data_IF_851063871300
#
_entry.id   IF_851063871300
#
_cell.length_a   1.000
_cell.length_b   1.000
_cell.length_c   1.000
_cell.angle_alpha   90.00
_cell.angle_beta   90.00
_cell.angle_gamma   90.00
#
_symmetry.space_group_name_H-M   'P 1'
#
loop_
_entity.id
_entity.type
_entity.pdbx_description
1 polymer ?
#
# COMPACT_ATOMS: atom_id res chain seq x y z
N UNK A 1 -40.39 -33.40 23.43
CA UNK A 1 -39.57 -33.79 23.26
C UNK A 1 -39.15 -32.93 22.18
N UNK A 2 -40.15 -31.60 22.21
CA UNK A 2 -39.88 -30.12 21.36
C UNK A 2 -39.59 -28.94 22.36
N UNK A 3 -38.53 -28.21 22.68
CA UNK A 3 -38.57 -27.45 23.12
C UNK A 3 -36.83 -27.00 22.91
N UNK A 4 -35.68 -28.29 22.74
CA UNK A 4 -34.67 -27.94 22.91
C UNK A 4 -33.99 -27.42 21.26
N UNK A 5 -34.43 -27.27 20.50
CA UNK A 5 -34.22 -27.27 19.01
C UNK A 5 -34.60 -25.74 18.41
N UNK A 6 -35.17 -24.64 19.31
CA UNK A 6 -35.27 -23.57 19.02
C UNK A 6 -34.25 -22.50 20.02
N UNK A 7 -33.97 -22.87 20.70
CA UNK A 7 -33.19 -21.94 21.62
C UNK A 7 -31.29 -22.12 21.36
N UNK A 8 -30.80 -23.08 20.43
CA UNK A 8 -29.70 -22.79 19.33
C UNK A 8 -29.64 -22.28 17.98
N UNK A 9 -30.91 -22.10 17.53
CA UNK A 9 -30.99 -20.87 16.55
C UNK A 9 -31.26 -19.71 16.78
N UNK A 10 -31.23 -19.13 18.53
CA UNK A 10 -32.06 -17.35 18.61
C UNK A 10 -30.47 -17.28 19.60
N UNK A 11 -29.10 -18.44 19.62
CA UNK A 11 -28.00 -18.61 19.97
C UNK A 11 -27.24 -17.71 19.22
N UNK A 12 -27.30 -18.84 17.85
CA UNK A 12 -26.21 -18.82 16.59
C UNK A 12 -26.69 -17.13 15.84
N UNK A 13 -27.82 -16.96 15.49
CA UNK A 13 -28.28 -15.51 15.01
C UNK A 13 -27.78 -14.41 15.94
N UNK A 14 -27.87 -14.53 17.10
CA UNK A 14 -26.63 -13.52 17.62
C UNK A 14 -25.21 -13.13 17.42
N UNK A 15 -24.88 -14.26 17.09
CA UNK A 15 -23.53 -13.97 16.26
C UNK A 15 -23.08 -13.48 14.96
N UNK A 16 -24.53 -12.91 14.08
CA UNK A 16 -24.49 -12.24 13.25
C UNK A 16 -24.29 -10.99 13.41
N UNK A 17 -23.94 -10.20 14.32
CA UNK A 17 -23.34 -9.28 14.64
C UNK A 17 -22.57 -8.33 13.23
N UNK A 18 -22.87 -7.75 12.64
CA UNK A 18 -22.68 -7.50 11.43
C UNK A 18 -21.13 -6.59 12.25
N UNK A 19 -20.01 -6.98 12.10
CA UNK A 19 -18.87 -5.67 12.47
C UNK A 19 -19.92 -4.57 12.09
N UNK A 20 -19.77 -3.64 12.74
CA UNK A 20 -20.60 -2.25 12.14
C UNK A 20 -18.94 -1.80 12.16
N UNK A 21 -18.98 -1.34 10.75
CA UNK A 21 -18.10 -0.67 9.85
C UNK A 21 -18.00 0.16 10.40
N UNK A 22 -16.62 0.58 11.59
CA UNK A 22 -16.29 2.18 11.75
C UNK A 22 -16.52 3.03 11.04
N UNK A 23 -17.30 4.31 10.71
CA UNK A 23 -18.17 5.55 9.76
C UNK A 23 -16.55 5.44 8.86
N UNK A 24 -16.90 4.83 7.49
CA UNK A 24 -16.09 4.76 6.56
C UNK A 24 -15.78 6.21 6.23
N UNK A 25 -14.22 6.29 5.64
CA UNK A 25 -13.38 7.42 5.97
C UNK A 25 -14.08 8.43 4.88
N UNK A 26 -14.12 9.49 5.75
CA UNK A 26 -14.71 10.74 4.59
C UNK A 26 -14.78 11.46 2.92
N UNK A 27 -13.31 10.58 2.75
CA UNK A 27 -12.81 10.72 1.25
C UNK A 27 -11.96 9.60 1.18
N UNK A 28 -11.49 9.60 -0.23
CA UNK A 28 -10.48 8.45 -0.76
C UNK A 28 -8.64 8.86 -0.42
N UNK A 29 -8.81 10.30 -0.26
CA UNK A 29 -8.28 11.34 -0.55
C UNK A 29 -6.85 11.15 0.70
N UNK A 30 -5.74 10.31 0.24
CA UNK A 30 -4.46 10.45 1.25
C UNK A 30 -3.21 10.65 0.77
N UNK A 31 -2.15 10.46 1.37
CA UNK A 31 -0.98 10.82 1.00
C UNK A 31 0.29 10.23 2.39
N UNK A 32 1.59 9.17 1.58
CA UNK A 32 1.91 8.29 1.93
C UNK A 32 3.27 9.89 2.81
N UNK A 33 3.00 9.83 4.33
CA UNK A 33 2.63 10.94 4.81
C UNK A 33 4.99 11.02 5.53
N UNK A 34 4.89 12.72 4.73
CA UNK A 34 6.70 12.91 5.34
C UNK A 34 6.59 13.98 6.10
N UNK A 35 5.38 14.61 5.77
CA UNK A 35 5.40 16.39 6.53
C UNK A 35 4.09 16.29 7.25
N UNK A 36 3.81 15.93 8.29
CA UNK A 36 2.56 15.73 9.41
C UNK A 36 1.36 17.50 9.18
N UNK A 37 1.93 17.88 9.41
CA UNK A 37 1.54 19.29 9.81
C UNK A 37 1.35 19.95 8.23
N UNK A 38 2.28 19.18 7.04
CA UNK A 38 1.06 19.61 5.43
C UNK A 38 0.54 18.78 5.53
N UNK A 39 0.26 17.06 5.99
CA UNK A 39 -0.46 16.28 5.61
C UNK A 39 -1.94 16.78 6.12
N UNK A 40 -1.91 16.96 7.53
CA UNK A 40 -3.30 17.43 7.84
C UNK A 40 -3.52 18.85 7.28
N UNK A 41 -3.09 19.77 6.87
CA UNK A 41 -3.48 21.00 6.06
C UNK A 41 -3.91 20.81 4.81
N UNK A 42 -3.59 19.40 4.03
CA UNK A 42 -3.81 19.08 2.62
C UNK A 42 -5.31 18.36 3.26
N UNK A 43 -5.86 18.31 4.62
CA UNK A 43 -6.96 17.62 5.04
C UNK A 43 -7.18 16.11 4.75
N UNK A 44 -6.18 15.31 4.42
CA UNK A 44 -6.10 14.27 4.13
C UNK A 44 -7.26 12.71 4.94
N UNK A 45 -7.30 11.70 4.45
CA UNK A 45 -8.88 11.09 5.69
C UNK A 45 -7.66 9.96 5.65
N UNK A 46 -6.68 9.52 4.50
CA UNK A 46 -5.59 8.60 4.67
C UNK A 46 -4.76 9.02 5.03
N UNK A 47 -3.76 7.55 5.72
CA UNK A 47 -1.81 7.96 5.75
C UNK A 47 -1.28 6.46 5.38
N UNK A 48 -0.59 6.39 4.82
CA UNK A 48 0.46 5.41 4.91
C UNK A 48 1.60 5.92 5.03
N UNK A 49 2.20 5.04 6.25
CA UNK A 49 3.62 5.13 7.10
C UNK A 49 4.64 3.69 6.97
N UNK A 50 5.96 4.25 6.23
CA UNK A 50 6.90 2.97 6.09
C UNK A 50 7.88 2.84 7.47
N UNK A 51 7.91 1.56 7.89
CA UNK A 51 8.03 0.62 9.14
C UNK A 51 9.03 -0.67 8.89
N UNK A 52 9.90 0.00 8.59
CA UNK A 52 11.12 -0.71 8.63
C UNK A 52 11.33 -1.60 9.91
N UNK A 53 10.86 -2.65 10.06
CA UNK A 53 10.58 -3.41 11.30
C UNK A 53 11.91 -3.59 11.76
N UNK A 54 13.04 -4.33 10.80
CA UNK A 54 14.58 -4.26 12.00
C UNK A 54 15.23 -3.16 12.16
N UNK A 55 15.25 -2.33 11.87
CA UNK A 55 15.79 -1.04 12.13
C UNK A 55 14.49 -0.48 13.78
N UNK A 56 13.24 -0.95 14.17
CA UNK A 56 12.99 -0.87 14.76
C UNK A 56 13.51 -1.61 16.07
N UNK A 57 14.60 -2.75 15.89
CA UNK A 57 14.78 -3.49 16.40
C UNK A 57 16.11 -3.28 17.63
N UNK A 58 16.22 -3.32 18.81
CA UNK A 58 17.59 -2.43 19.47
C UNK A 58 18.44 -3.52 19.59
N UNK A 59 18.10 -4.67 19.93
CA UNK A 59 18.86 -5.91 20.73
C UNK A 59 17.94 -6.74 20.57
N UNK A 60 18.32 -8.29 20.65
CA UNK A 60 18.01 -9.69 21.29
C UNK A 60 17.92 -9.67 22.78
N UNK A 61 16.78 -10.00 23.26
CA UNK A 61 17.10 -10.30 24.46
C UNK A 61 17.56 -11.99 24.65
N UNK A 62 17.60 -12.43 26.19
CA UNK A 62 18.27 -13.75 26.47
C UNK A 62 17.37 -15.08 25.68
N UNK A 63 16.41 -14.93 25.52
CA UNK A 63 15.40 -15.40 24.73
C UNK A 63 15.72 -15.70 23.54
N UNK A 64 16.40 -14.30 22.50
CA UNK A 64 16.49 -14.67 21.41
C UNK A 64 14.88 -13.73 20.65
N UNK A 65 14.45 -13.15 21.22
CA UNK A 65 13.07 -12.35 21.29
C UNK A 65 13.64 -10.65 21.07
N UNK A 66 12.92 -10.25 19.62
CA UNK A 66 13.41 -8.74 19.39
C UNK A 66 12.65 -7.42 20.47
N UNK A 67 13.80 -7.22 21.18
CA UNK A 67 13.71 -5.40 22.43
C UNK A 67 13.17 -4.21 21.29
N UNK A 68 12.33 -3.65 21.33
CA UNK A 68 12.02 -2.76 20.33
C UNK A 68 13.11 -1.39 21.01
N UNK A 69 13.30 -0.86 19.75
CA UNK A 69 14.36 0.77 20.75
C UNK A 69 12.66 2.16 20.55
N UNK A 70 12.88 2.37 21.94
CA UNK A 70 12.08 3.21 22.22
C UNK A 70 12.13 5.08 21.26
N UNK A 71 13.36 4.77 21.27
CA UNK A 71 13.44 6.27 20.37
C UNK A 71 12.86 5.80 19.35
N UNK A 72 12.37 4.85 18.48
CA UNK A 72 12.20 4.87 17.06
C UNK A 72 10.60 4.66 17.27
N UNK A 73 10.28 3.83 18.12
CA UNK A 73 8.63 3.81 18.63
C UNK A 73 8.42 4.99 18.88
N UNK A 74 9.29 5.58 19.28
CA UNK A 74 8.54 7.87 19.81
C UNK A 74 8.48 8.33 18.58
N UNK A 75 9.73 8.08 17.31
CA UNK A 75 9.77 8.70 16.51
C UNK A 75 7.95 8.16 15.78
N UNK A 76 7.91 7.17 15.59
CA UNK A 76 6.75 6.90 14.85
C UNK A 76 5.46 7.54 14.99
N UNK A 77 5.60 7.13 17.24
CA UNK A 77 4.07 7.68 17.51
C UNK A 77 3.76 9.61 17.35
N UNK A 78 5.28 10.31 16.86
CA UNK A 78 5.09 11.43 16.86
C UNK A 78 4.77 11.65 15.04
N UNK A 79 4.79 10.37 14.44
CA UNK A 79 3.66 10.72 12.96
C UNK A 79 2.12 10.09 12.93
N UNK A 80 2.07 9.26 13.92
CA UNK A 80 0.78 8.77 14.56
C UNK A 80 -0.25 9.30 14.64
N UNK A 81 0.47 9.79 16.09
CA UNK A 81 -0.92 10.32 17.07
C UNK A 81 -1.14 11.98 16.65
N UNK A 82 -0.88 12.93 16.03
CA UNK A 82 -1.68 14.34 15.37
C UNK A 82 -2.57 13.38 13.85
N UNK A 83 -2.05 12.65 13.11
CA UNK A 83 -3.21 12.19 12.42
C UNK A 83 -3.95 11.10 12.93
N UNK A 84 -4.11 10.10 14.19
CA UNK A 84 -5.01 9.61 14.82
C UNK A 84 -5.88 10.48 15.14
N UNK A 85 -5.60 11.71 15.86
CA UNK A 85 -6.20 12.80 16.55
C UNK A 85 -7.09 13.57 15.27
N UNK A 86 -6.57 13.41 14.00
CA UNK A 86 -7.50 13.80 13.10
C UNK A 86 -8.52 13.34 12.82
N UNK A 87 -8.17 12.33 13.25
CA UNK A 87 -8.86 11.00 12.52
C UNK A 87 -9.15 10.43 11.19
N UNK A 88 -7.45 10.52 10.86
CA UNK A 88 -7.02 9.96 9.64
C UNK A 88 -6.89 8.57 9.45
N UNK A 89 -7.16 7.87 8.88
CA UNK A 89 -7.22 6.44 8.69
C UNK A 89 -5.61 5.95 8.05
N UNK A 90 -4.82 5.57 9.25
CA UNK A 90 -3.69 5.04 9.33
C UNK A 90 -3.30 3.56 8.65
N UNK A 91 -2.63 3.17 7.69
CA UNK A 91 -2.08 2.23 7.23
C UNK A 91 -0.61 1.92 7.48
N UNK A 92 0.44 0.90 7.52
CA UNK A 92 1.50 0.18 7.71
C UNK A 92 2.11 -0.24 6.45
N UNK A 93 3.19 0.03 6.21
CA UNK A 93 3.85 -0.81 5.14
C UNK A 93 4.80 -1.23 5.87
N UNK A 94 4.95 -2.09 5.85
CA UNK A 94 5.71 -3.33 6.37
C UNK A 94 6.78 -3.92 5.49
N UNK A 95 7.87 -3.80 5.99
CA UNK A 95 9.55 -3.53 5.19
C UNK A 95 10.42 -4.29 5.91
N UNK A 96 10.93 -4.81 5.49
CA UNK A 96 12.58 -5.70 5.92
C UNK A 96 13.56 -5.17 5.29
N UNK A 97 14.16 -4.09 5.96
CA UNK A 97 14.97 -3.61 5.34
C UNK A 97 16.23 -3.83 5.67
N UNK A 98 17.97 -3.51 4.72
CA UNK A 98 18.82 -4.31 5.59
C UNK A 98 19.53 -3.54 6.78
N UNK A 99 19.48 -3.75 8.01
CA UNK A 99 20.15 -3.26 9.13
C UNK A 99 21.43 -3.25 8.98
N UNK A 100 22.35 -3.71 8.49
CA UNK A 100 23.94 -3.85 8.72
C UNK A 100 23.72 -4.69 9.89
N UNK A 101 23.39 -4.89 10.41
CA UNK A 101 23.77 -6.20 11.67
C UNK A 101 23.21 -7.28 11.22
N UNK A 102 24.14 -8.56 11.30
CA UNK A 102 24.12 -9.70 10.69
C UNK A 102 23.00 -10.80 11.70
N UNK A 103 23.05 -10.48 12.54
CA UNK A 103 22.07 -10.70 13.82
C UNK A 103 20.58 -11.11 13.93
N UNK A 104 20.22 -9.18 13.04
CA UNK A 104 18.82 -9.23 13.30
C UNK A 104 18.24 -9.36 11.59
N UNK A 105 19.72 -9.19 10.46
CA UNK A 105 19.16 -9.23 8.82
C UNK A 105 18.82 -10.70 8.69
N UNK A 106 19.64 -11.64 9.65
CA UNK A 106 19.19 -13.08 9.26
C UNK A 106 18.08 -13.45 10.24
N UNK A 107 17.56 -13.03 10.98
CA UNK A 107 15.80 -13.49 11.91
C UNK A 107 15.12 -12.49 10.46
N UNK A 108 15.09 -11.63 9.88
CA UNK A 108 14.02 -10.86 9.21
C UNK A 108 13.72 -11.42 8.14
N UNK A 109 14.71 -11.66 7.12
CA UNK A 109 15.11 -12.25 5.89
C UNK A 109 14.96 -13.70 5.49
N UNK A 110 13.92 -13.83 4.57
CA UNK A 110 13.91 -15.39 4.08
C UNK A 110 15.98 -15.83 3.78
N UNK A 111 16.25 -16.86 3.77
CA UNK A 111 17.44 -17.33 3.88
C UNK A 111 18.03 -17.02 2.42
N UNK A 112 16.96 -17.03 1.26
CA UNK A 112 17.32 -16.78 -0.44
C UNK A 112 17.51 -15.43 -0.53
N UNK A 113 17.49 -14.52 0.40
CA UNK A 113 17.77 -13.17 0.01
C UNK A 113 19.23 -12.69 -0.60
N UNK A 114 19.43 -12.04 -1.30
CA UNK A 114 20.50 -11.59 -2.25
C UNK A 114 21.02 -9.99 -2.04
N UNK A 115 21.91 -10.34 -1.22
CA UNK A 115 22.30 -8.55 -1.14
C UNK A 115 22.66 -8.10 -2.02
N UNK A 116 23.07 -8.09 -3.51
CA UNK A 116 22.96 -7.91 -5.01
C UNK A 116 22.04 -7.19 -5.57
N UNK A 117 21.06 -7.67 -4.49
CA UNK A 117 19.58 -7.20 -5.61
C UNK A 117 19.33 -5.62 -5.29
N UNK A 118 18.61 -4.58 -5.87
CA UNK A 118 18.55 -3.52 -5.42
C UNK A 118 17.80 -2.81 -4.22
N UNK A 119 17.57 -1.79 -3.23
CA UNK A 119 16.93 -1.25 -2.66
C UNK A 119 16.80 -1.62 -1.08
N UNK A 120 17.89 -2.98 -1.20
CA UNK A 120 17.64 -3.38 0.38
C UNK A 120 17.11 -3.58 0.99
N UNK A 121 15.76 -4.19 0.13
CA UNK A 121 14.53 -5.16 0.99
C UNK A 121 14.40 -6.18 0.73
N UNK A 122 13.70 -6.64 1.62
CA UNK A 122 13.71 -8.50 1.83
C UNK A 122 12.52 -8.86 2.14
N UNK A 123 12.45 -10.23 1.47
CA UNK A 123 11.11 -11.15 1.68
C UNK A 123 11.57 -11.62 3.30
N UNK A 124 10.26 -11.44 4.43
CA UNK A 124 10.34 -12.42 5.05
C UNK A 124 10.52 -13.10 5.82
N UNK A 125 11.40 -13.93 6.79
CA UNK A 125 11.45 -15.05 6.87
C UNK A 125 10.44 -16.01 7.64
N UNK A 126 9.65 -16.62 7.01
CA UNK A 126 8.17 -16.96 7.78
C UNK A 126 8.20 -18.38 8.00
N UNK A 127 9.35 -19.47 6.98
CA UNK A 127 9.07 -20.62 6.58
C UNK A 127 10.03 -21.52 7.61
N UNK A 128 10.76 -20.97 8.85
CA UNK A 128 11.22 -21.44 10.03
C UNK A 128 10.45 -20.75 10.93
N UNK A 129 10.67 -21.39 12.83
CA UNK A 129 10.31 -21.21 13.35
C UNK A 129 11.11 -19.93 13.91
N UNK A 130 12.03 -19.91 13.60
CA UNK A 130 13.32 -18.42 13.85
C UNK A 130 12.61 -17.13 13.28
N UNK A 131 12.63 -17.12 12.26
CA UNK A 131 11.59 -15.89 11.43
C UNK A 131 10.37 -15.76 11.79
N UNK A 132 9.67 -16.86 12.19
CA UNK A 132 7.71 -16.20 12.54
C UNK A 132 7.86 -16.16 14.13
N UNK A 133 9.14 -16.57 14.76
CA UNK A 133 8.96 -15.89 16.46
C UNK A 133 9.21 -14.45 16.53
N UNK A 134 10.72 -14.16 15.72
CA UNK A 134 10.85 -12.85 15.50
C UNK A 134 9.98 -11.70 14.40
N UNK A 135 8.77 -11.96 13.64
CA UNK A 135 7.95 -11.35 13.08
C UNK A 135 6.99 -11.02 13.97
N UNK A 136 6.69 -12.66 14.60
CA UNK A 136 5.91 -12.35 15.56
C UNK A 136 5.65 -10.95 16.39
N UNK A 137 7.14 -11.40 17.47
CA UNK A 137 7.25 -10.67 18.70
C UNK A 137 7.54 -9.15 17.99
N UNK A 138 7.69 -8.89 16.95
CA UNK A 138 8.18 -7.59 16.38
C UNK A 138 6.28 -7.27 16.24
N UNK A 139 5.61 -7.67 15.40
CA UNK A 139 4.39 -7.06 15.05
C UNK A 139 3.32 -7.14 16.27
N UNK A 140 3.52 -8.26 17.29
CA UNK A 140 2.85 -7.67 18.40
C UNK A 140 3.01 -6.50 19.22
N UNK A 141 3.91 -6.09 19.37
CA UNK A 141 4.47 -4.88 20.32
C UNK A 141 4.07 -3.63 18.98
N UNK A 142 3.48 -4.08 17.98
CA UNK A 142 3.25 -2.99 17.06
C UNK A 142 1.53 -2.52 17.48
N UNK A 143 1.42 -4.03 17.52
CA UNK A 143 -0.27 -3.92 17.44
C UNK A 143 -1.10 -3.53 18.27
N UNK A 144 -0.05 -4.01 19.89
CA UNK A 144 -0.14 -3.54 20.95
C UNK A 144 -0.41 -2.03 21.51
N UNK A 145 0.65 -1.59 20.64
CA UNK A 145 0.67 0.05 20.65
C UNK A 145 -0.28 0.76 20.05
N UNK A 146 -0.48 -0.16 18.67
CA UNK A 146 -1.39 1.28 17.47
C UNK A 146 -2.55 0.17 17.81
N UNK A 147 -3.10 0.17 18.47
CA UNK A 147 -4.49 -1.41 18.47
C UNK A 147 -5.76 -0.32 18.97
N UNK A 148 -7.08 -0.61 18.88
CA UNK A 148 -8.16 -0.42 19.24
C UNK A 148 -7.89 0.35 20.98
N UNK A 149 -8.40 1.61 21.25
CA UNK A 149 -7.96 2.19 22.52
C UNK A 149 -6.67 3.10 23.01
N UNK A 150 -5.67 2.23 21.73
CA UNK A 150 -4.60 3.02 21.81
C UNK A 150 -4.52 4.53 22.11
N UNK A 151 -3.63 5.33 23.39
CA UNK A 151 -3.44 6.64 23.76
C UNK A 151 -2.66 7.18 22.32
N UNK A 152 -2.07 6.70 21.46
CA UNK A 152 -0.87 6.84 20.44
C UNK A 152 -1.73 7.10 19.18
N UNK A 153 -2.77 6.25 18.95
CA UNK A 153 -3.88 5.70 17.48
C UNK A 153 -3.59 4.97 17.06
N UNK A 154 -4.74 4.58 16.37
CA UNK A 154 -5.53 3.18 15.82
C UNK A 154 -4.98 3.34 14.39
N UNK A 155 -4.12 1.75 14.23
CA UNK A 155 -3.65 1.33 12.66
C UNK A 155 -4.21 0.47 12.46
N UNK A 156 -5.31 1.00 10.96
CA UNK A 156 -6.31 -0.70 10.78
C UNK A 156 -5.55 -0.85 9.42
N UNK A 157 -4.65 -0.48 8.84
CA UNK A 157 -3.97 -1.24 7.48
C UNK A 157 -2.96 -1.53 7.76
N UNK A 158 -2.23 -2.70 7.15
CA UNK A 158 -1.17 -3.37 7.31
C UNK A 158 -0.45 -4.56 5.87
N UNK A 159 0.21 -3.39 5.58
CA UNK A 159 0.68 -3.49 3.78
C UNK A 159 1.89 -4.86 4.14
N UNK A 160 1.85 -6.03 3.18
CA UNK A 160 2.81 -6.78 3.73
C UNK A 160 4.31 -6.72 2.98
N UNK A 161 4.96 -5.98 2.80
CA UNK A 161 5.98 -6.23 1.86
C UNK A 161 5.39 -4.76 0.94
N UNK A 162 6.39 -4.78 -0.57
CA UNK A 162 6.82 -3.60 -1.24
C UNK A 162 6.31 -4.39 -2.88
N UNK A 163 5.47 -4.56 -3.23
CA UNK A 163 5.64 -4.74 -4.75
C UNK A 163 5.69 -5.76 -5.22
N UNK A 164 5.03 -6.98 -4.76
CA UNK A 164 5.83 -8.27 -4.34
C UNK A 164 5.73 -8.79 -5.85
N UNK A 165 5.24 -8.41 -6.69
CA UNK A 165 5.12 -9.24 -7.92
C UNK A 165 6.52 -8.86 -9.23
N UNK A 166 7.31 -7.69 -8.40
CA UNK A 166 9.08 -7.57 -8.81
C UNK A 166 9.66 -7.59 -7.36
N UNK A 167 9.57 -8.93 -6.95
CA UNK A 167 10.25 -9.28 -5.43
C UNK A 167 11.80 -8.81 -5.58
N UNK A 168 12.37 -9.30 -6.78
CA UNK A 168 13.91 -9.22 -6.73
C UNK A 168 14.11 -7.48 -5.82
N UNK A 169 13.33 -6.59 -6.46
CA UNK A 169 13.34 -4.83 -6.40
C UNK A 169 13.11 -4.40 -4.81
N UNK A 170 11.95 -5.08 -4.60
CA UNK A 170 10.89 -4.51 -3.47
C UNK A 170 10.59 -5.69 -2.40
N UNK A 171 10.66 -6.62 -2.48
CA UNK A 171 10.38 -7.62 -1.32
C UNK A 171 11.29 -8.74 -1.55
N UNK A 172 12.67 -8.76 -1.76
CA UNK A 172 13.91 -9.99 -2.56
C UNK A 172 13.59 -10.98 -1.73
N UNK A 173 13.23 -11.93 -2.10
CA UNK A 173 13.29 -13.79 -1.90
C UNK A 173 14.48 -13.96 -2.28
N UNK A 174 15.45 -13.60 -3.35
CA UNK A 174 16.43 -13.89 -4.08
C UNK A 174 15.72 -14.47 -5.62
N UNK A 175 16.18 -15.20 -6.26
CA UNK A 175 15.90 -15.73 -7.83
C UNK A 175 14.91 -16.88 -7.21
N UNK A 176 14.10 -16.29 -7.11
CA UNK A 176 12.63 -17.59 -7.34
C UNK A 176 11.53 -17.41 -8.53
N UNK A 177 11.17 -18.93 -8.37
CA UNK A 177 9.54 -18.97 -9.79
C UNK A 177 8.80 -18.61 -8.57
N UNK A 178 7.77 -18.37 -9.49
CA UNK A 178 6.22 -17.90 -9.25
C UNK A 178 5.66 -19.01 -7.88
N UNK A 179 6.05 -20.24 -8.19
CA UNK A 179 5.52 -20.96 -6.74
C UNK A 179 6.18 -20.81 -5.71
N UNK A 180 7.25 -20.58 -5.48
CA UNK A 180 8.16 -20.51 -4.26
C UNK A 180 7.83 -18.73 -3.84
N UNK A 181 7.59 -17.67 -4.56
CA UNK A 181 7.27 -16.72 -4.24
C UNK A 181 5.89 -16.49 -3.47
N UNK A 182 5.26 -17.45 -4.49
CA UNK A 182 3.92 -17.25 -3.53
C UNK A 182 3.88 -18.35 -1.88
N UNK A 183 4.57 -19.49 -1.93
CA UNK A 183 5.20 -20.14 -0.84
C UNK A 183 5.38 -19.56 0.32
N UNK A 184 6.42 -18.44 -0.31
CA UNK A 184 7.09 -17.96 0.99
C UNK A 184 6.07 -16.06 1.37
N UNK A 185 4.89 -15.91 0.22
CA UNK A 185 4.71 -14.82 0.45
C UNK A 185 3.13 -15.03 1.27
N UNK A 186 2.57 -15.94 0.85
CA UNK A 186 1.23 -16.16 1.57
C UNK A 186 1.51 -16.45 3.19
N UNK A 187 2.10 -17.24 3.74
CA UNK A 187 2.40 -17.34 5.19
C UNK A 187 2.75 -16.24 5.91
N UNK A 188 3.88 -15.43 5.26
CA UNK A 188 4.22 -13.93 5.37
C UNK A 188 2.59 -13.03 5.91
N UNK A 189 1.39 -13.46 4.00
CA UNK A 189 0.37 -12.52 5.06
C UNK A 189 -0.42 -13.14 5.57
N UNK A 190 -0.49 -14.40 5.88
CA UNK A 190 -1.03 -15.23 6.96
C UNK A 190 -0.60 -14.96 8.17
N UNK A 191 0.46 -15.20 8.92
CA UNK A 191 1.06 -14.51 10.25
C UNK A 191 0.89 -13.20 10.43
N UNK A 192 1.30 -12.06 9.47
CA UNK A 192 0.50 -10.50 9.72
C UNK A 192 -0.80 -10.30 10.52
N UNK A 193 -2.12 -11.05 9.58
CA UNK A 193 -3.08 -11.25 9.53
C UNK A 193 -3.64 -11.89 10.89
N UNK A 194 -2.88 -13.14 11.78
CA UNK A 194 -3.69 -14.06 12.75
C UNK A 194 -2.66 -12.80 13.76
N UNK A 195 -1.82 -12.07 13.86
CA UNK A 195 -1.25 -11.11 14.98
C UNK A 195 -1.86 -10.13 14.78
N UNK A 196 -2.14 -9.29 14.10
CA UNK A 196 -2.84 -8.14 14.28
C UNK A 196 -4.54 -8.36 14.50
N UNK A 197 -5.12 -9.35 13.88
CA UNK A 197 -6.63 -9.32 13.84
C UNK A 197 -7.13 -10.69 15.43
N UNK A 198 -5.82 -10.77 16.28
CA UNK A 198 -5.96 -10.86 17.52
C UNK A 198 -6.33 -9.93 18.93
N UNK A 199 -6.04 -8.61 17.86
CA UNK A 199 -5.65 -7.27 18.88
C UNK A 199 -6.99 -6.38 18.06
N UNK A 200 -7.23 -6.69 16.96
CA UNK A 200 -8.36 -5.73 15.93
C UNK A 200 -8.88 -6.25 15.65
N UNK A 201 -9.79 -6.51 15.30
CA UNK A 201 -11.27 -7.54 14.49
C UNK A 201 -11.38 -6.81 13.05
N UNK A 202 -11.13 -5.12 13.25
CA UNK A 202 -11.06 -4.55 11.83
C UNK A 202 -9.83 -4.17 11.44
N UNK A 203 -8.98 -4.42 12.15
CA UNK A 203 -7.36 -4.73 10.89
C UNK A 203 -7.41 -5.36 9.48
N UNK A 204 -6.86 -4.70 8.65
CA UNK A 204 -7.17 -5.15 7.24
C UNK A 204 -5.15 -5.59 7.21
N UNK A 205 -4.66 -6.58 6.33
CA UNK A 205 -3.87 -6.61 5.39
C UNK A 205 -3.78 -6.76 4.27
N UNK A 206 -2.73 -6.60 3.52
CA UNK A 206 -2.85 -5.74 2.17
C UNK A 206 -1.74 -6.65 1.04
N UNK A 207 -2.07 -6.92 0.11
CA UNK A 207 -1.14 -7.87 -0.31
C UNK A 207 -1.06 -6.86 -1.30
N UNK A 208 0.80 -6.24 -1.50
CA UNK A 208 1.26 -5.41 -2.45
C UNK A 208 1.55 -5.73 -3.46
N UNK A 209 0.90 -5.04 -4.59
CA UNK A 209 1.37 -5.44 -6.02
C UNK A 209 1.85 -4.07 -6.85
N UNK A 210 2.34 -3.54 -7.80
CA UNK A 210 2.95 -2.61 -9.16
C UNK A 210 1.53 -2.88 -9.93
N UNK A 211 1.58 -1.79 -11.00
CA UNK A 211 1.04 -1.86 -11.87
C UNK A 211 1.14 -3.21 -13.27
N UNK A 212 2.18 -3.68 -13.36
CA UNK A 212 2.57 -4.92 -14.16
C UNK A 212 1.37 -6.35 -14.11
N UNK A 213 0.45 -6.46 -14.43
CA UNK A 213 -0.76 -7.07 -14.58
C UNK A 213 -0.61 -7.91 -15.59
N UNK A 214 -0.43 -8.32 -16.67
CA UNK A 214 -0.64 -9.43 -17.51
C UNK A 214 1.16 -9.95 -17.56
N UNK A 215 1.55 -8.04 -17.60
CA UNK A 215 3.11 -8.47 -18.34
C UNK A 215 4.15 -8.28 -16.64
N UNK A 216 5.47 -8.15 -16.93
CA UNK A 216 5.94 -8.69 -15.25
C UNK A 216 7.06 -7.42 -15.57
N UNK A 217 7.52 -6.83 -14.74
CA UNK A 217 8.66 -5.58 -14.41
C UNK A 217 10.01 -6.13 -15.68
N UNK A 218 9.31 -5.48 -16.61
CA UNK A 218 10.80 -5.55 -17.83
C UNK A 218 12.40 -5.78 -17.19
N UNK A 219 12.91 -5.09 -16.30
CA UNK A 219 13.93 -5.11 -15.74
C UNK A 219 14.42 -6.23 -14.86
N UNK A 220 13.46 -7.30 -15.00
CA UNK A 220 14.01 -8.35 -14.60
C UNK A 220 13.74 -9.75 -15.47
N UNK A 221 13.98 -11.08 -14.94
CA UNK A 221 13.60 -12.36 -15.37
C UNK A 221 12.67 -12.97 -15.08
N UNK A 222 12.36 -13.96 -15.31
CA UNK A 222 11.11 -14.90 -14.80
C UNK A 222 11.11 -15.43 -13.27
N UNK A 223 12.60 -14.92 -13.01
CA UNK A 223 13.02 -15.34 -11.46
C UNK A 223 13.15 -14.58 -10.80
N UNK A 224 12.98 -13.29 -11.25
CA UNK A 224 13.31 -11.84 -10.56
C UNK A 224 11.60 -11.08 -10.55
N UNK A 225 10.91 -11.11 -11.34
CA UNK A 225 9.47 -10.57 -11.64
C UNK A 225 8.97 -11.53 -11.93
N UNK A 226 7.10 -11.69 -11.99
CA UNK A 226 6.13 -12.32 -12.26
C UNK A 226 4.82 -11.13 -12.70
N UNK A 227 4.23 -11.87 -13.15
CA UNK A 227 2.73 -11.07 -13.30
C UNK A 227 1.84 -10.64 -11.80
N UNK A 228 1.28 -9.65 -12.31
CA UNK A 228 0.51 -9.10 -10.80
C UNK A 228 -0.65 -10.04 -10.93
N UNK A 229 -1.10 -10.36 -11.81
CA UNK A 229 -2.40 -11.25 -12.01
C UNK A 229 -2.34 -12.88 -11.77
N UNK A 230 -1.12 -13.35 -12.42
CA UNK A 230 -0.97 -14.83 -12.11
C UNK A 230 -0.27 -14.77 -10.74
N UNK A 231 0.30 -13.83 -10.05
CA UNK A 231 0.44 -13.66 -8.31
C UNK A 231 -0.54 -13.91 -7.31
N UNK A 232 -1.37 -12.90 -7.96
CA UNK A 232 -3.17 -12.83 -7.31
C UNK A 232 -3.66 -13.89 -7.07
N UNK A 233 -3.80 -14.53 -8.49
CA UNK A 233 -4.49 -16.05 -8.95
C UNK A 233 -3.84 -16.97 -7.69
N UNK A 234 -2.86 -17.09 -7.63
CA UNK A 234 -1.70 -18.32 -7.47
C UNK A 234 -1.88 -18.10 -5.90
N UNK A 235 -1.58 -16.70 -4.88
CA UNK A 235 -1.50 -16.68 -3.71
C UNK A 235 -3.40 -16.75 -3.23
N UNK A 236 -4.37 -16.37 -4.05
CA UNK A 236 -5.70 -16.63 -3.35
C UNK A 236 -6.24 -18.22 -3.53
N UNK A 237 -5.64 -18.73 -4.69
CA UNK A 237 -5.91 -20.46 -4.19
C UNK A 237 -4.96 -21.02 -2.82
N UNK A 238 -4.19 -20.47 -2.85
CA UNK A 238 -2.75 -21.12 -1.69
C UNK A 238 -3.70 -20.72 -0.27
N UNK A 239 -4.16 -19.62 -0.26
CA UNK A 239 -4.71 -19.14 0.78
C UNK A 239 -6.19 -19.71 1.50
N UNK A 240 -6.68 -20.15 0.08
CA UNK A 240 -8.06 -21.10 0.23
C UNK A 240 -7.88 -22.35 0.61
N UNK A 241 -6.60 -23.40 0.25
CA UNK A 241 -6.27 -24.86 0.37
C UNK A 241 -5.82 -24.46 2.26
N UNK A 242 -4.95 -23.61 2.70
CA UNK A 242 -5.08 -23.58 4.00
C UNK A 242 -6.25 -22.58 4.78
N UNK A 243 -6.84 -22.78 4.20
CA UNK A 243 -8.32 -21.76 4.88
C UNK A 243 -8.04 -20.58 4.82
N UNK A 244 -9.33 -19.74 3.99
CA UNK A 244 -8.95 -18.72 3.03
C UNK A 244 -9.24 -17.37 4.67
N UNK A 245 -8.98 -16.10 4.94
CA UNK A 245 -8.86 -15.34 5.33
C UNK A 245 -9.04 -13.70 4.75
N UNK A 246 -9.76 -12.45 5.61
CA UNK A 246 -9.91 -11.29 4.95
C UNK A 246 -8.79 -10.47 4.52
N UNK A 247 -7.99 -10.89 3.46
CA UNK A 247 -6.81 -10.43 3.23
C UNK A 247 -7.27 -9.37 2.18
N UNK A 248 -7.18 -7.99 1.94
CA UNK A 248 -7.13 -7.41 0.19
C UNK A 248 -6.12 -6.62 -0.42
N UNK A 249 -6.28 -5.96 -1.27
CA UNK A 249 -4.63 -5.10 -2.27
C UNK A 249 -4.55 -4.03 -2.13
N UNK A 250 -3.25 -3.77 -2.07
CA UNK A 250 -2.55 -2.00 -2.29
C UNK A 250 -1.99 -2.70 -3.67
N UNK A 251 -2.43 -1.88 -4.51
CA UNK A 251 -2.17 -1.63 -5.50
C UNK A 251 -1.25 0.09 -6.37
N UNK A 252 -0.17 -0.50 -7.11
CA UNK A 252 0.59 0.78 -7.39
C UNK A 252 0.22 0.74 -9.34
N UNK A 253 -1.05 1.82 -9.34
CA UNK A 253 -1.23 2.06 -10.91
C UNK A 253 -0.61 3.07 -11.46
N UNK A 254 0.60 3.61 -11.46
CA UNK A 254 1.54 4.20 -11.88
C UNK A 254 1.06 4.14 -13.23
N UNK A 255 1.45 5.86 -13.87
CA UNK A 255 1.49 5.73 -15.21
C UNK A 255 2.20 4.42 -16.21
N UNK A 256 2.24 4.09 -16.73
CA UNK A 256 3.01 2.78 -17.87
C UNK A 256 4.63 3.62 -18.17
N UNK A 257 4.75 4.90 -18.81
CA UNK A 257 5.81 5.29 -18.15
C UNK A 257 6.20 5.95 -17.15
N UNK A 258 7.17 6.04 -16.26
CA UNK A 258 6.89 6.53 -14.97
C UNK A 258 7.84 8.15 -15.10
N UNK A 259 7.86 8.08 -16.38
CA UNK A 259 8.77 9.78 -16.40
C UNK A 259 7.49 10.24 -17.33
N UNK A 260 6.32 9.94 -18.21
CA UNK A 260 5.26 10.63 -17.98
C UNK A 260 4.14 10.23 -17.43
N UNK A 261 3.25 11.32 -17.13
CA UNK A 261 2.63 10.96 -16.48
C UNK A 261 1.33 11.04 -17.19
N UNK A 262 1.40 11.20 -18.66
CA UNK A 262 -0.09 11.68 -18.98
C UNK A 262 -0.58 10.14 -19.84
N UNK A 263 -1.06 9.50 -18.63
CA UNK A 263 -1.33 7.59 -17.91
C UNK A 263 -3.05 7.81 -19.04
N UNK A 264 -3.44 8.53 -19.96
CA UNK A 264 -4.76 8.38 -21.02
C UNK A 264 -4.01 8.39 -22.62
N UNK A 265 -3.11 8.46 -22.35
CA UNK A 265 -2.01 8.11 -23.94
C UNK A 265 -1.20 6.55 -23.51
N UNK A 266 -1.34 5.85 -22.35
CA UNK A 266 -1.01 4.32 -22.35
C UNK A 266 -1.43 3.57 -22.95
N UNK A 267 -0.73 2.71 -23.79
CA UNK A 267 -1.23 1.54 -24.85
C UNK A 267 -1.11 0.52 -24.29
N UNK A 268 -0.43 -0.09 -23.20
CA UNK A 268 -0.15 -1.39 -22.44
C UNK A 268 -1.86 -1.37 -21.54
N UNK A 269 -2.48 -0.09 -21.10
CA UNK A 269 -3.72 -0.10 -20.51
C UNK A 269 -4.52 -0.26 -21.24
N UNK A 270 -5.64 -1.36 -21.44
CA UNK A 270 -6.29 -1.76 -21.96
C UNK A 270 -7.49 -1.90 -21.20
N UNK A 271 -8.61 -1.89 -21.65
CA UNK A 271 -10.12 -2.03 -21.40
C UNK A 271 -10.56 -4.03 -21.11
N UNK A 272 -9.27 -4.37 -20.57
CA UNK A 272 -9.64 -5.86 -20.92
C UNK A 272 -8.57 -6.50 -19.92
N UNK A 273 -9.11 -7.80 -19.21
CA UNK A 273 -8.75 -8.67 -18.24
C UNK A 273 -7.18 -9.11 -18.76
N UNK A 274 -6.81 -8.98 -19.97
CA UNK A 274 -5.73 -9.52 -20.50
C UNK A 274 -4.53 -8.05 -20.57
N UNK A 275 -4.82 -7.22 -19.90
CA UNK A 275 -4.32 -6.20 -20.42
C UNK A 275 -2.29 -5.83 -19.98
N UNK A 276 -1.60 -5.79 -20.04
CA UNK A 276 -0.17 -5.77 -19.49
C UNK A 276 0.34 -5.45 -18.69
N UNK A 277 -0.37 -4.16 -18.30
CA UNK A 277 -0.41 -3.33 -17.02
C UNK A 277 -1.81 -2.56 -17.25
N UNK A 278 -2.46 -2.21 -15.54
CA UNK A 278 -3.58 -1.40 -14.91
C UNK A 278 -2.45 -0.39 -14.48
N UNK A 279 -3.14 0.65 -15.33
CA UNK A 279 -2.93 2.31 -14.72
C UNK A 279 -3.97 2.51 -14.57
N UNK A 280 -3.93 3.98 -13.90
CA UNK A 280 -5.42 5.29 -13.77
C UNK A 280 -6.13 4.86 -15.32
N UNK A 281 -5.32 4.77 -16.23
CA UNK A 281 -6.42 4.31 -17.70
C UNK A 281 -7.59 3.67 -17.52
N UNK A 282 -7.53 2.34 -16.65
CA UNK A 282 -8.29 1.28 -16.80
C UNK A 282 -8.11 0.72 -15.58
N UNK A 283 -8.12 1.47 -14.55
CA UNK A 283 -8.25 0.88 -13.02
C UNK A 283 -9.80 0.43 -13.00
N UNK A 284 -10.26 0.57 -13.41
CA UNK A 284 -11.34 -0.71 -13.10
C UNK A 284 -11.41 -2.27 -13.95
N UNK A 285 -10.44 -2.47 -14.55
CA UNK A 285 -10.07 -3.19 -14.71
C UNK A 285 -9.84 -4.38 -13.55
N UNK A 286 -8.72 -3.88 -12.55
CA UNK A 286 -8.86 -4.43 -10.93
C UNK A 286 -10.07 -4.61 -10.64
N UNK A 287 -10.92 -3.38 -10.17
CA UNK A 287 -11.87 -3.43 -9.07
C UNK A 287 -12.89 -4.85 -9.82
N UNK A 288 -13.59 -5.02 -11.22
CA UNK A 288 -14.42 -5.54 -11.87
C UNK A 288 -13.25 -6.88 -11.45
N UNK A 289 -12.07 -7.22 -11.71
CA UNK A 289 -11.51 -8.85 -11.56
C UNK A 289 -11.84 -9.25 -9.97
N UNK A 290 -11.39 -8.38 -9.09
CA UNK A 290 -11.81 -8.71 -7.76
C UNK A 290 -13.19 -9.42 -7.38
N UNK A 291 -14.01 -9.21 -8.33
CA UNK A 291 -15.51 -9.38 -8.24
C UNK A 291 -15.49 -10.90 -8.22
N UNK A 292 -14.53 -11.74 -8.79
CA UNK A 292 -14.60 -12.84 -9.31
C UNK A 292 -14.87 -13.80 -8.04
N UNK A 293 -15.43 -15.21 -8.08
CA UNK A 293 -15.91 -16.10 -6.95
C UNK A 293 -14.74 -16.72 -6.66
N UNK A 294 -13.35 -16.98 -7.13
CA UNK A 294 -12.22 -17.52 -6.81
C UNK A 294 -11.22 -16.35 -6.05
N UNK A 295 -11.95 -14.70 -5.72
CA UNK A 295 -11.16 -13.91 -5.11
C UNK A 295 -11.90 -13.10 -3.69
N UNK A 296 -13.35 -13.61 -3.92
CA UNK A 296 -14.07 -13.19 -2.81
C UNK A 296 -13.77 -13.58 -1.54
N UNK A 297 -14.37 -13.10 -0.48
CA UNK A 297 -13.98 -13.48 0.90
C UNK A 297 -15.74 -13.31 1.24
N UNK A 298 -16.04 -14.55 2.08
CA UNK A 298 -17.91 -14.52 2.58
C UNK A 298 -18.66 -13.64 1.59
N UNK A 299 -18.75 -13.86 -0.03
CA UNK A 299 -18.98 -13.49 -1.03
C UNK A 299 -18.98 -11.79 -1.31
N UNK A 300 -18.10 -11.23 -0.49
CA UNK A 300 -17.41 -9.88 -0.75
C UNK A 300 -16.29 -9.74 -1.97
N UNK A 301 -16.11 -8.52 -2.90
CA UNK A 301 -15.01 -8.42 -3.13
C UNK A 301 -13.78 -8.22 -2.23
N UNK A 302 -12.41 -8.49 -2.74
CA UNK A 302 -11.65 -7.82 -1.85
C UNK A 302 -11.45 -6.58 -1.58
N UNK A 303 -11.68 -5.27 -1.30
CA UNK A 303 -11.16 -3.93 -1.23
C UNK A 303 -9.57 -3.83 -1.46
N UNK A 304 -9.66 -2.50 -2.92
CA UNK A 304 -8.35 -1.53 -2.77
C UNK A 304 -8.11 -1.07 -2.14
N UNK A 305 -6.90 -0.84 -1.75
CA UNK A 305 -6.36 0.83 -1.34
C UNK A 305 -4.80 0.95 -2.58
N UNK A 306 -4.97 2.06 -3.24
CA UNK A 306 -4.07 2.77 -3.76
C UNK A 306 -2.41 3.44 -3.21
N UNK A 307 -1.58 2.42 -2.62
CA UNK A 307 -0.77 2.66 -1.34
C UNK A 307 0.35 3.46 -1.69
N UNK A 308 0.83 3.83 -2.60
CA UNK A 308 1.54 4.67 -3.07
C UNK A 308 1.79 4.62 -5.06
N UNK A 309 2.08 6.11 -5.58
CA UNK A 309 1.87 6.26 -7.01
C UNK A 309 2.27 7.69 -7.02
N UNK A 310 2.85 8.30 -7.88
CA UNK A 310 3.31 9.44 -8.12
C UNK A 310 2.92 9.77 -9.58
N UNK A 311 3.01 11.50 -10.41
CA UNK A 311 2.92 11.75 -11.42
C UNK A 311 4.04 12.55 -11.50
N UNK A 312 4.83 12.37 -12.61
CA UNK A 312 6.47 12.64 -12.72
C UNK A 312 6.06 14.05 -13.33
N UNK A 313 6.69 15.24 -12.58
CA UNK A 313 6.46 16.68 -13.48
C UNK A 313 7.62 16.64 -14.52
N UNK A 314 7.76 16.55 -15.32
CA UNK A 314 8.38 17.18 -16.63
C UNK A 314 9.55 18.13 -16.82
N UNK A 315 10.86 18.51 -17.26
CA UNK A 315 11.37 19.44 -16.83
C UNK A 315 11.15 20.46 -17.98
N UNK A 316 10.11 21.04 -18.41
CA UNK A 316 9.74 21.80 -19.76
C UNK A 316 8.36 22.75 -18.68
N UNK A 317 7.59 23.66 -19.80
CA UNK A 317 7.01 24.72 -19.24
C UNK A 317 5.55 23.91 -19.16
N UNK A 318 5.37 22.39 -19.32
CA UNK A 318 4.19 22.15 -20.03
C UNK A 318 4.02 20.73 -18.08
N UNK A 319 5.25 20.26 -17.56
CA UNK A 319 5.34 19.62 -16.67
C UNK A 319 3.85 19.84 -15.57
N UNK A 320 4.19 21.08 -14.92
CA UNK A 320 3.24 20.76 -13.73
C UNK A 320 1.61 21.05 -14.82
N UNK A 321 1.41 21.38 -15.30
CA UNK A 321 -0.14 21.58 -16.30
C UNK A 321 -0.63 20.07 -16.39
N UNK A 322 0.57 19.42 -16.70
CA UNK A 322 0.20 17.43 -17.03
C UNK A 322 0.09 17.10 -15.74
N UNK A 323 1.28 17.19 -15.07
CA UNK A 323 1.05 16.75 -13.56
C UNK A 323 -0.24 16.83 -12.96
N UNK A 324 -0.63 17.79 -12.53
CA UNK A 324 -1.92 18.94 -12.33
C UNK A 324 -2.68 17.63 -13.14
N UNK A 325 -3.07 17.73 -14.40
CA UNK A 325 -3.94 17.07 -14.82
C UNK A 325 -4.46 15.61 -14.54
N UNK A 326 -3.10 14.86 -14.90
CA UNK A 326 -3.16 13.51 -14.46
C UNK A 326 -3.86 13.15 -12.99
N UNK A 327 -3.29 14.03 -11.97
CA UNK A 327 -3.83 13.96 -10.78
C UNK A 327 -5.47 14.05 -10.63
N UNK A 328 -5.89 15.08 -11.41
CA UNK A 328 -7.76 15.37 -11.39
C UNK A 328 -8.30 13.99 -12.14
N UNK A 329 -8.03 14.07 -13.48
CA UNK A 329 -8.48 12.57 -14.15
C UNK A 329 -8.09 11.58 -12.94
N UNK A 330 -7.23 11.16 -12.20
CA UNK A 330 -6.89 9.96 -11.76
C UNK A 330 -7.79 9.98 -10.47
N UNK A 331 -8.41 11.15 -9.61
CA UNK A 331 -8.68 11.82 -8.43
C UNK A 331 -10.44 10.86 -9.18
N UNK A 332 -10.74 11.35 -10.56
CA UNK A 332 -11.68 11.72 -10.66
C UNK A 332 -12.61 9.95 -11.20
N UNK A 333 -11.27 9.28 -11.66
CA UNK A 333 -11.65 7.81 -11.65
C UNK A 333 -11.51 6.99 -10.47
N UNK A 334 -10.93 7.15 -9.54
CA UNK A 334 -10.75 6.76 -8.01
C UNK A 334 -12.06 6.59 -7.42
N UNK A 335 -12.45 8.03 -7.60
CA UNK A 335 -13.91 8.59 -6.47
C UNK A 335 -14.90 7.96 -6.90
N UNK A 336 -14.85 7.54 -8.71
CA UNK A 336 -15.95 7.01 -9.18
C UNK A 336 -16.04 5.09 -9.30
N UNK A 337 -15.01 4.80 -8.28
CA UNK A 337 -14.37 3.25 -8.13
C UNK A 337 -15.03 2.80 -6.90
N UNK A 338 -16.25 2.44 -6.37
CA UNK A 338 -16.58 1.63 -5.35
C UNK A 338 -15.87 0.91 -4.89
N UNK A 339 -15.09 -0.21 -5.58
CA UNK A 339 -14.30 -1.09 -5.36
C UNK A 339 -12.77 -0.63 -4.05
N UNK A 340 -12.43 0.77 -4.59
CA UNK A 340 -11.24 1.53 -4.20
C UNK A 340 -11.82 2.22 -2.44
N UNK A 341 -11.22 1.80 -1.91
CA UNK A 341 -11.08 2.76 -0.30
C UNK A 341 -9.96 4.08 -0.26
N UNK A 342 -8.84 3.87 -0.79
CA UNK A 342 -8.13 5.16 -0.22
C UNK A 342 -7.39 5.15 -2.12
N UNK A 343 -6.77 6.87 -2.28
CA UNK A 343 -5.59 6.74 -2.94
C UNK A 343 -4.70 7.57 -2.19
N UNK A 344 -3.71 6.91 -2.01
CA UNK A 344 -2.91 7.56 -0.86
C UNK A 344 -1.53 8.26 -1.95
N UNK A 345 -1.19 9.63 -2.51
CA UNK A 345 -0.56 10.06 -3.49
C UNK A 345 1.10 9.77 -2.68
N UNK A 346 2.01 9.88 -3.31
CA UNK A 346 3.42 9.57 -3.26
C UNK A 346 4.09 10.58 -4.55
N UNK A 347 4.45 11.97 -3.46
CA UNK A 347 4.99 12.09 -2.21
C UNK A 347 4.87 13.60 -2.31
N UNK A 348 4.63 13.98 -0.58
CA UNK A 348 5.30 15.21 0.04
C UNK A 348 6.51 16.13 -1.46
N UNK A 349 7.51 15.83 -1.08
CA UNK A 349 8.71 16.52 -1.67
C UNK A 349 9.37 15.50 -2.66
N UNK A 350 9.42 15.66 -3.69
CA UNK A 350 10.82 15.22 -4.71
C UNK A 350 11.97 15.03 -3.73
N UNK A 351 12.12 13.88 -4.27
CA UNK A 351 13.39 13.20 -3.73
C UNK A 351 14.88 13.14 -5.11
N UNK A 352 15.98 13.89 -4.36
CA UNK A 352 17.13 13.11 -4.83
C UNK A 352 17.57 11.85 -5.70
N UNK A 353 17.40 10.96 -5.00
CA UNK A 353 17.75 9.43 -4.88
C UNK A 353 16.50 9.18 -5.21
N UNK A 354 15.44 9.34 -6.15
CA UNK A 354 14.37 8.26 -6.97
C UNK A 354 14.58 8.27 -8.33
N UNK A 355 15.84 8.16 -8.38
CA UNK A 355 15.97 7.78 -10.02
C UNK A 355 16.01 8.95 -10.78
N UNK A 356 15.81 9.70 -10.67
CA UNK A 356 15.25 11.54 -11.91
C UNK A 356 13.42 11.74 -11.63
N UNK A 357 13.05 10.83 -10.59
CA UNK A 357 11.57 10.90 -10.76
C UNK A 357 11.06 12.29 -9.96
N UNK A 358 10.25 13.10 -10.57
CA UNK A 358 9.71 14.19 -9.56
C UNK A 358 8.19 14.11 -9.62
N UNK A 359 7.66 13.23 -8.53
CA UNK A 359 6.11 13.19 -8.07
C UNK A 359 5.56 14.05 -7.27
N UNK A 360 6.45 14.87 -6.28
CA UNK A 360 6.18 15.79 -5.22
C UNK A 360 5.11 17.14 -5.24
N UNK A 361 4.82 17.28 -4.00
CA UNK A 361 3.65 18.09 -4.58
C UNK A 361 4.33 19.50 -4.19
N UNK A 362 5.78 19.36 -3.31
CA UNK A 362 6.49 20.03 -3.44
C UNK A 362 8.11 19.74 -4.53
N UNK A 363 8.91 20.76 -4.70
CA UNK A 363 9.78 20.56 -5.59
C UNK A 363 10.84 20.07 -4.74
N UNK A 364 12.46 19.89 -3.87
CA UNK A 364 12.93 19.53 -3.10
C UNK A 364 13.88 20.91 -3.44
N UNK A 365 14.89 21.52 -2.51
CA UNK A 365 15.83 22.36 -2.34
C UNK A 365 17.02 22.13 -3.10
N UNK A 366 17.24 22.85 -3.95
CA UNK A 366 18.89 22.85 -4.61
C UNK A 366 19.52 21.63 -3.34
N UNK A 367 20.05 20.77 -3.97
CA UNK A 367 20.97 20.23 -3.02
C UNK A 367 20.58 19.36 -2.03
N UNK A 368 19.26 19.50 -1.73
CA UNK A 368 18.82 18.92 -0.47
C UNK A 368 18.15 17.57 -1.13
N UNK A 369 18.26 16.92 -0.17
CA UNK A 369 17.81 14.85 -0.61
C UNK A 369 16.22 15.44 -0.57
N UNK A 370 15.10 16.26 0.42
CA UNK A 370 13.94 15.95 -0.01
C UNK A 370 13.54 16.81 1.21
N UNK A 371 14.32 18.22 1.38
CA UNK A 371 13.47 19.72 2.06
C UNK A 371 12.83 20.26 1.15
N UNK A 372 11.30 20.66 1.48
CA UNK A 372 10.18 21.07 0.87
C UNK A 372 10.99 22.45 0.21
N UNK A 373 11.19 22.41 -1.43
CA UNK A 373 11.22 24.11 -1.68
C UNK A 373 9.79 24.38 -2.43
N UNK A 374 9.29 24.85 -3.59
CA UNK A 374 8.38 25.17 -3.94
C UNK A 374 7.26 24.67 -4.12
N UNK A 375 5.55 25.18 -3.78
CA UNK A 375 4.53 24.34 -3.94
C UNK A 375 4.44 24.04 -5.47
N UNK A 376 3.99 22.87 -5.99
CA UNK A 376 3.60 22.66 -7.32
C UNK A 376 2.18 22.78 -7.34
N UNK A 377 1.81 23.36 -8.43
CA UNK A 377 0.18 23.10 -9.08
C UNK A 377 -0.69 22.10 -8.38
N UNK A 378 -0.29 20.43 -8.04
CA UNK A 378 -0.87 19.50 -7.45
C UNK A 378 -1.51 19.83 -6.02
N UNK A 379 -0.44 20.48 -5.36
CA UNK A 379 -0.31 20.78 -4.16
C UNK A 379 -2.09 21.40 -3.72
N UNK A 380 -2.47 22.35 -4.33
CA UNK A 380 -3.77 23.40 -4.25
C UNK A 380 -4.28 21.73 -4.48
N UNK A 381 -4.04 20.89 -5.69
CA UNK A 381 -5.07 20.46 -5.72
C UNK A 381 -5.86 19.52 -5.37
N UNK A 382 -4.78 18.53 -4.67
CA UNK A 382 -4.97 17.46 -3.55
C UNK A 382 -5.63 17.73 -2.39
N UNK A 383 -5.74 19.21 -2.04
CA UNK A 383 -5.80 19.80 -0.54
C UNK A 383 -7.47 20.28 -1.09
N UNK A 384 -7.80 20.41 -2.25
CA UNK A 384 -9.15 20.96 -2.28
C UNK A 384 -10.19 19.87 -3.48
N UNK A 385 -9.30 18.24 -3.65
CA UNK A 385 -10.26 17.95 -4.40
C UNK A 385 -11.55 16.80 -4.50
N UNK A 386 -11.67 16.83 -2.85
CA UNK A 386 -12.45 16.46 -2.09
C UNK A 386 -13.69 17.15 -1.82
N UNK A 387 -13.52 18.75 -2.25
CA UNK A 387 -14.34 19.39 -1.87
C UNK A 387 -15.40 20.23 -3.07
N UNK A 388 -16.87 20.62 -2.46
CA UNK A 388 -17.39 20.98 -3.75
C UNK A 388 -16.89 22.18 -4.46
N UNK A 389 -15.73 22.46 -4.15
CA UNK A 389 -14.56 23.76 -5.01
C UNK A 389 -13.63 22.87 -5.85
N UNK A 390 -13.05 21.85 -5.08
CA UNK A 390 -12.46 21.18 -6.10
C UNK A 390 -13.05 20.43 -7.40
N UNK A 391 -14.19 20.02 -6.78
CA UNK A 391 -14.94 19.26 -8.26
C UNK A 391 -14.89 20.53 -9.44
N UNK A 392 -14.92 22.23 -9.38
CA UNK A 392 -15.04 23.07 -10.61
C UNK A 392 -13.72 22.73 -10.93
N UNK A 393 -13.12 22.85 -10.16
CA UNK A 393 -11.01 23.31 -10.22
C UNK A 393 -11.09 22.27 -11.08
N UNK A 394 -10.67 20.79 -10.67
CA UNK A 394 -10.76 19.49 -11.28
C UNK A 394 -11.54 19.70 -12.69
N UNK A 395 -12.69 20.10 -12.80
CA UNK A 395 -13.14 19.92 -13.83
C UNK A 395 -12.43 20.81 -15.14
N UNK A 396 -12.14 22.29 -14.45
CA UNK A 396 -11.64 22.97 -15.25
C UNK A 396 -9.99 23.01 -15.59
N UNK A 397 -9.54 21.92 -15.14
CA UNK A 397 -7.85 21.30 -14.97
C UNK A 397 -8.29 20.59 -16.53
N UNK A 398 -8.76 19.31 -16.42
CA UNK A 398 -9.34 18.54 -17.58
C UNK A 398 -9.42 19.69 -18.73
N UNK A 399 -10.52 20.13 -18.52
CA UNK A 399 -11.40 20.79 -19.72
C UNK A 399 -10.11 21.90 -20.89
N UNK A 400 -9.39 22.20 -19.71
CA UNK A 400 -8.47 22.98 -20.19
C UNK A 400 -7.26 22.23 -20.98
N UNK A 401 -6.78 20.88 -20.33
CA UNK A 401 -5.85 19.75 -21.07
C UNK A 401 -6.71 18.67 -21.82
N UNK A 402 -7.65 18.98 -21.99
CA UNK A 402 -8.48 18.52 -23.44
C UNK A 402 -8.44 19.47 -24.56
N UNK A 403 -8.73 20.84 -24.59
CA UNK A 403 -8.54 21.81 -25.31
C UNK A 403 -7.17 21.73 -25.60
N UNK A 404 -6.10 21.59 -25.12
CA UNK A 404 -4.76 21.46 -25.55
C UNK A 404 -4.42 20.31 -26.65
N UNK A 405 -4.71 19.33 -26.29
CA UNK A 405 -4.92 18.04 -26.79
C UNK A 405 -5.41 18.30 -28.64
N UNK A 406 -6.44 18.74 -28.47
CA UNK A 406 -6.90 18.85 -29.82
C UNK A 406 -5.73 20.39 -30.92
N UNK A 407 -5.27 21.26 -30.14
CA UNK A 407 -4.18 21.84 -31.11
C UNK A 407 -3.27 21.64 -31.02
N UNK A 408 -3.21 20.40 -30.69
CA UNK A 408 -1.71 19.57 -30.95
C UNK A 408 -2.07 18.26 -32.24
#
# INVERSE_FOLDING_TARGET
>A
MRCLALATWLLLSAAMASAQEADPPRSKKGLQVQMVDDALALGIAHATLNVQLGHLVERLDEDGRPVLREASLRALDAQVRPLAAAGVELNFILLARATGRAEIDALQFDPRYDARAPNQLGAFRVLDEAGQRYLRAVLTQLADRYGPGSEVGRVRGWIVGNEVNSHWWWYNLGRAELKDVVAAYEPAVRLVHEVVAARDADARVYVSLEHHWQARFAAGDAEQACSGRVLLDAFAARAREGGDFPWHVAFHPYPENLFDCRFWEDTTARAEVTTPRITFKNLEVLTDYLTRTELQWQGQPRRVILSEQGFHCRDDPTGERDQAAAFALAWRKVESLPGIDAFIYHRHVDHAHEGGLRFGLYENRPGSVADPGRKRLIWELLRVCDTPVGGRVLGQVIAQMQADADED
#
